data_IF_731716529933
#
_entry.id   IF_731716529933
#
_cell.length_a   1.000
_cell.length_b   1.000
_cell.length_c   1.000
_cell.angle_alpha   90.00
_cell.angle_beta   90.00
_cell.angle_gamma   90.00
#
_symmetry.space_group_name_H-M   'P 1'
#
loop_
_entity.id
_entity.type
_entity.pdbx_description
1 polymer ?
#
# COMPACT_ATOMS: atom_id res chain seq x y z
N UNK A 1 -4.71 -10.46 3.94
CA UNK A 1 -5.63 -10.01 2.93
C UNK A 1 -7.22 -10.77 3.23
N UNK A 2 -7.43 -9.85 4.72
CA UNK A 2 -8.13 -10.45 5.58
C UNK A 2 -9.33 -10.88 5.66
N UNK A 3 -10.22 -10.04 4.52
CA UNK A 3 -11.33 -10.12 4.26
C UNK A 3 -12.39 -11.18 3.12
N UNK A 4 -11.61 -12.14 2.62
CA UNK A 4 -11.57 -12.83 1.55
C UNK A 4 -12.18 -14.34 2.48
N UNK A 5 -13.02 -14.78 3.03
CA UNK A 5 -13.42 -16.50 3.15
C UNK A 5 -13.34 -17.53 2.52
N UNK A 6 -13.13 -18.54 2.94
CA UNK A 6 -13.43 -19.61 1.29
C UNK A 6 -14.63 -19.69 0.97
N UNK A 7 -15.98 -19.28 1.96
CA UNK A 7 -16.78 -19.11 1.95
C UNK A 7 -17.59 -18.52 1.06
N UNK A 8 -16.68 -16.71 0.65
CA UNK A 8 -16.82 -16.34 -0.24
C UNK A 8 -16.59 -16.53 -1.50
N UNK A 9 -15.77 -17.36 -1.71
CA UNK A 9 -14.81 -17.71 -2.54
C UNK A 9 -15.72 -18.90 -3.02
N UNK A 10 -16.16 -19.84 -2.24
CA UNK A 10 -17.56 -21.10 -2.75
C UNK A 10 -18.55 -20.31 -3.21
N UNK A 11 -19.17 -19.08 -3.17
CA UNK A 11 -20.69 -18.59 -3.16
C UNK A 11 -20.28 -18.11 -4.32
N UNK A 12 -18.88 -17.37 -4.37
CA UNK A 12 -18.96 -16.80 -6.27
C UNK A 12 -18.69 -17.51 -6.94
N UNK A 13 -17.65 -19.11 -7.21
CA UNK A 13 -18.04 -20.21 -7.47
C UNK A 13 -19.14 -20.47 -7.74
N UNK A 14 -20.05 -20.68 -6.91
CA UNK A 14 -21.41 -21.46 -7.12
C UNK A 14 -22.69 -20.43 -7.98
N UNK A 15 -22.20 -18.74 -7.52
CA UNK A 15 -23.21 -17.69 -8.24
C UNK A 15 -22.66 -17.62 -9.68
N UNK A 16 -20.93 -18.23 -9.96
CA UNK A 16 -20.48 -17.92 -11.55
C UNK A 16 -20.74 -19.43 -12.46
N UNK A 17 -21.37 -20.43 -11.92
CA UNK A 17 -21.65 -21.87 -12.45
C UNK A 17 -23.37 -21.82 -12.15
N UNK A 18 -24.22 -21.24 -11.96
CA UNK A 18 -25.20 -20.78 -11.74
C UNK A 18 -26.36 -22.44 -11.25
N UNK A 19 -26.71 -22.06 -12.51
CA UNK A 19 -27.80 -23.36 -11.91
C UNK A 19 -27.68 -24.96 -12.86
N UNK A 20 -26.47 -24.34 -13.30
CA UNK A 20 -25.50 -25.67 -13.86
C UNK A 20 -24.79 -26.36 -13.51
N UNK A 21 -24.38 -27.89 -13.41
CA UNK A 21 -23.32 -28.08 -12.87
C UNK A 21 -21.63 -28.16 -13.44
N UNK A 22 -20.90 -27.36 -13.09
CA UNK A 22 -19.92 -27.38 -14.27
C UNK A 22 -18.56 -28.38 -13.90
N UNK A 23 -17.96 -28.64 -15.24
CA UNK A 23 -16.60 -29.48 -15.01
C UNK A 23 -15.51 -28.70 -14.66
N UNK A 24 -15.32 -27.47 -14.49
CA UNK A 24 -14.37 -26.87 -14.79
C UNK A 24 -14.62 -25.65 -13.74
N UNK A 25 -13.78 -24.95 -12.92
CA UNK A 25 -14.08 -23.58 -12.00
C UNK A 25 -14.15 -22.29 -12.67
N UNK A 26 -15.21 -21.67 -12.86
CA UNK A 26 -15.33 -20.77 -14.08
C UNK A 26 -14.10 -19.25 -13.65
N UNK A 27 -13.37 -18.45 -14.50
CA UNK A 27 -12.46 -17.72 -14.21
C UNK A 27 -13.30 -16.68 -13.92
N UNK A 28 -14.52 -16.15 -14.28
CA UNK A 28 -15.36 -14.27 -13.34
C UNK A 28 -15.11 -14.84 -12.57
N UNK A 29 -15.29 -16.01 -12.06
CA UNK A 29 -14.65 -16.05 -10.00
C UNK A 29 -13.55 -15.70 -9.75
N UNK A 30 -12.49 -15.68 -10.72
CA UNK A 30 -11.63 -15.06 -10.10
C UNK A 30 -11.35 -13.66 -10.60
N UNK A 31 -11.86 -13.29 -11.67
CA UNK A 31 -12.02 -12.23 -12.27
C UNK A 31 -12.46 -11.02 -10.83
N UNK A 32 -14.26 -11.32 -10.77
CA UNK A 32 -14.58 -11.02 -9.89
C UNK A 32 -14.19 -10.39 -8.37
N UNK A 33 -13.61 -11.06 -8.14
CA UNK A 33 -12.98 -11.62 -6.76
C UNK A 33 -11.89 -10.59 -6.98
N UNK A 34 -10.56 -10.98 -7.39
CA UNK A 34 -9.43 -10.10 -7.62
C UNK A 34 -9.74 -8.66 -8.08
N UNK A 35 -10.48 -8.35 -8.77
CA UNK A 35 -10.95 -6.93 -9.02
C UNK A 35 -11.63 -6.20 -7.40
N UNK A 36 -12.36 -7.08 -6.58
CA UNK A 36 -12.96 -6.82 -5.75
C UNK A 36 -12.08 -6.65 -4.49
N UNK A 37 -10.51 -7.46 -4.61
CA UNK A 37 -9.54 -6.55 -3.72
C UNK A 37 -8.85 -5.60 -4.20
N UNK A 38 -8.73 -5.46 -5.60
CA UNK A 38 -7.68 -4.55 -6.20
C UNK A 38 -8.52 -3.31 -6.03
N UNK A 39 -9.82 -3.12 -6.04
CA UNK A 39 -10.49 -1.63 -5.94
C UNK A 39 -10.34 -1.38 -4.37
N UNK A 40 -9.96 -1.90 -3.34
CA UNK A 40 -9.62 -1.64 -1.83
C UNK A 40 -8.12 -1.24 -1.91
N UNK A 41 -7.59 -0.78 -2.29
CA UNK A 41 -6.03 0.28 -3.02
C UNK A 41 -6.17 1.50 -3.81
N UNK A 42 -7.74 1.86 -3.85
CA UNK A 42 -8.24 3.29 -4.10
C UNK A 42 -8.13 4.29 -3.00
N UNK A 43 -8.88 4.04 -1.58
CA UNK A 43 -8.69 4.57 -0.65
C UNK A 43 -7.81 4.81 0.02
N UNK A 44 -6.63 3.59 0.50
CA UNK A 44 -5.29 4.07 0.68
C UNK A 44 -4.52 4.53 -0.04
N UNK A 45 -4.48 4.74 -1.44
CA UNK A 45 -3.74 5.46 -2.62
C UNK A 45 -3.84 7.06 -2.46
N UNK A 46 -5.46 7.19 -2.59
CA UNK A 46 -6.17 9.14 -1.83
C UNK A 46 -5.69 9.58 -0.81
N UNK A 47 -5.82 8.45 0.63
CA UNK A 47 -5.13 8.88 1.50
C UNK A 47 -3.67 9.28 1.30
N UNK A 48 -3.10 8.65 0.71
CA UNK A 48 -1.70 9.41 0.14
C UNK A 48 -1.40 10.06 -0.15
N UNK A 49 -2.15 10.82 -1.10
CA UNK A 49 -2.44 11.82 -1.57
C UNK A 49 -2.70 12.80 -0.60
N UNK A 50 -3.59 13.13 0.08
CA UNK A 50 -3.74 13.54 1.10
C UNK A 50 -2.85 14.25 2.18
N UNK A 51 -2.02 12.93 2.69
CA UNK A 51 -1.39 12.99 3.69
C UNK A 51 0.04 13.55 3.03
N UNK A 52 0.14 13.83 1.62
CA UNK A 52 1.31 14.99 1.05
C UNK A 52 0.61 16.14 0.83
N UNK A 53 -0.13 16.30 0.82
CA UNK A 53 -0.86 17.11 0.81
C UNK A 53 -1.02 17.94 2.13
N UNK A 54 -1.21 17.51 3.33
CA UNK A 54 -0.91 17.84 4.35
C UNK A 54 0.48 18.31 4.70
N UNK A 55 1.25 17.39 4.25
CA UNK A 55 3.02 17.79 4.51
C UNK A 55 3.60 18.83 3.52
N UNK A 56 3.03 19.12 2.77
CA UNK A 56 3.58 20.32 1.43
C UNK A 56 2.97 21.51 2.11
N UNK A 57 1.64 21.51 3.03
CA UNK A 57 0.90 22.52 3.42
C UNK A 57 1.64 23.01 4.86
N UNK A 58 2.42 21.96 5.37
CA UNK A 58 2.87 22.34 6.94
C UNK A 58 4.51 22.54 6.49
N UNK A 59 4.89 22.03 5.31
CA UNK A 59 6.50 22.76 4.81
C UNK A 59 6.14 24.23 4.63
N UNK A 60 5.27 24.84 3.89
CA UNK A 60 4.72 26.11 3.84
C UNK A 60 4.36 26.92 4.74
N UNK A 61 3.94 26.38 6.30
CA UNK A 61 3.47 27.21 7.08
C UNK A 61 5.44 27.33 8.19
N UNK A 62 6.35 26.47 8.02
CA UNK A 62 7.84 26.11 8.59
C UNK A 62 8.59 27.54 7.45
N UNK A 63 8.18 27.60 6.19
CA UNK A 63 9.40 28.52 5.74
C UNK A 63 8.39 29.74 6.01
N UNK A 64 7.25 29.93 6.51
CA UNK A 64 7.17 31.40 6.82
C UNK A 64 8.06 31.83 7.94
N UNK A 65 7.82 31.26 8.99
CA UNK A 65 9.16 31.16 10.26
C UNK A 65 10.13 32.18 10.03
N UNK A 66 10.36 32.95 8.80
CA UNK A 66 11.55 33.32 9.02
C UNK A 66 11.52 34.90 8.63
N UNK A 67 12.95 35.07 9.47
CA UNK A 67 12.63 37.06 10.42
C UNK A 67 11.96 37.74 8.82
N UNK A 68 12.30 37.67 7.59
CA UNK A 68 11.92 38.86 7.26
C UNK A 68 10.70 38.70 6.69
N UNK A 69 9.71 37.32 6.95
CA UNK A 69 8.45 37.58 6.72
C UNK A 69 7.76 37.87 8.05
N UNK A 70 8.23 38.04 9.14
CA UNK A 70 8.07 38.45 10.81
C UNK A 70 7.89 39.85 9.93
N UNK A 71 8.62 40.94 9.28
CA UNK A 71 8.58 42.09 9.01
C UNK A 71 7.14 42.44 8.44
N UNK A 72 7.26 41.45 7.68
CA UNK A 72 5.96 41.89 6.26
C UNK A 72 4.90 40.98 6.83
N UNK A 73 3.74 41.57 7.80
CA UNK A 73 2.65 40.06 7.93
C UNK A 73 1.61 40.17 7.28
N UNK A 74 1.24 40.73 6.36
CA UNK A 74 0.25 41.05 5.79
C UNK A 74 0.75 39.52 3.72
N UNK A 75 2.13 40.64 3.58
CA UNK A 75 2.65 39.87 2.84
C UNK A 75 3.04 38.12 2.70
N UNK A 76 2.90 37.73 4.12
CA UNK A 76 3.44 36.35 4.52
C UNK A 76 2.16 36.07 4.39
N UNK A 77 0.98 36.55 5.11
CA UNK A 77 -0.39 35.49 5.09
C UNK A 77 -0.59 35.71 3.56
N UNK A 78 -0.49 36.74 3.12
CA UNK A 78 -1.02 36.54 1.44
C UNK A 78 -0.32 35.73 0.33
N UNK A 79 0.83 35.35 0.86
CA UNK A 79 2.39 34.15 -0.21
C UNK A 79 1.72 32.89 0.61
N UNK A 80 1.11 32.59 1.96
CA UNK A 80 0.92 31.42 2.45
C UNK A 80 -1.04 31.18 1.87
N UNK A 81 -1.61 31.91 1.77
CA UNK A 81 -2.82 31.75 0.79
C UNK A 81 -2.83 31.41 -0.95
N UNK A 82 -1.80 32.38 -0.94
CA UNK A 82 -1.67 31.82 -2.88
C UNK A 82 -1.19 30.56 -2.72
N UNK A 83 -0.24 30.05 -1.99
CA UNK A 83 0.44 28.26 -2.40
C UNK A 83 -0.79 27.62 -1.72
N UNK A 84 -1.69 28.15 -0.53
CA UNK A 84 -2.15 26.98 -0.25
C UNK A 84 -3.63 27.13 -1.19
N UNK A 85 -4.03 27.95 -1.99
CA UNK A 85 -4.83 27.73 -3.04
C UNK A 85 -4.36 27.16 -4.00
N UNK A 86 -3.12 27.27 -4.73
CA UNK A 86 -2.57 26.50 -5.43
C UNK A 86 -2.21 24.63 -5.11
N UNK A 87 -2.39 24.58 -3.92
CA UNK A 87 -2.09 23.20 -3.48
C UNK A 87 -3.62 22.45 -3.64
N UNK A 88 -4.56 23.07 -3.46
CA UNK A 88 -5.99 22.55 -3.59
C UNK A 88 -6.34 22.50 -4.64
N UNK A 89 -6.19 23.78 -5.50
CA UNK A 89 -6.42 23.35 -6.84
C UNK A 89 -5.74 22.22 -7.64
N UNK A 90 -4.75 21.38 -7.04
CA UNK A 90 -4.08 20.51 -7.47
C UNK A 90 -4.38 18.88 -7.05
N UNK A 91 -4.65 19.34 -5.58
CA UNK A 91 -5.61 17.77 -4.94
C UNK A 91 -6.49 17.09 -5.71
N UNK A 92 -7.12 17.51 -6.91
CA UNK A 92 -8.29 16.80 -6.94
C UNK A 92 -7.61 16.21 -8.85
N UNK A 93 -6.87 16.69 -9.70
CA UNK A 93 -5.80 16.73 -10.65
C UNK A 93 -5.32 14.97 -10.32
N UNK A 94 -4.60 15.27 -9.14
CA UNK A 94 -3.96 14.38 -8.48
C UNK A 94 -4.41 12.82 -8.36
N UNK A 95 -5.77 13.27 -7.75
CA UNK A 95 -6.54 12.33 -7.23
C UNK A 95 -7.56 11.40 -8.50
N UNK A 96 -7.43 12.27 -9.26
CA UNK A 96 -8.43 12.02 -10.29
C UNK A 96 -7.02 10.78 -11.06
N UNK A 97 -5.91 11.08 -11.15
CA UNK A 97 -4.77 10.05 -11.71
C UNK A 97 -4.72 8.91 -10.79
N UNK A 98 -4.46 9.09 -9.70
CA UNK A 98 -4.63 7.98 -8.67
C UNK A 98 -6.05 7.31 -9.01
N UNK A 99 -6.88 7.57 -9.11
CA UNK A 99 -7.71 6.80 -9.25
C UNK A 99 -8.04 6.29 -10.77
N UNK A 100 -7.47 6.70 -11.68
CA UNK A 100 -7.36 5.95 -13.24
C UNK A 100 -6.43 5.16 -12.91
N UNK A 101 -5.76 5.09 -12.43
CA UNK A 101 -4.23 4.03 -11.85
C UNK A 101 -5.02 3.42 -11.63
N UNK A 102 -5.92 2.92 -10.39
CA UNK A 102 -7.04 2.21 -9.85
C UNK A 102 -7.61 1.65 -11.32
N UNK A 103 -8.22 1.65 -11.71
CA UNK A 103 -9.18 2.18 -12.67
C UNK A 103 -9.02 1.35 -13.99
N UNK A 104 -7.75 1.64 -14.23
CA UNK A 104 -7.01 0.42 -15.43
C UNK A 104 -6.82 -0.61 -14.93
N UNK A 105 -5.84 -1.21 -13.71
CA UNK A 105 -5.98 -2.52 -12.99
C UNK A 105 -6.96 -3.22 -13.14
N UNK A 106 -8.48 -2.41 -12.52
CA UNK A 106 -9.62 -2.91 -12.41
C UNK A 106 -10.24 -3.61 -13.92
N UNK A 107 -9.95 -2.81 -15.31
CA UNK A 107 -10.51 -3.07 -16.32
C UNK A 107 -9.94 -4.61 -16.81
N UNK A 108 -9.01 -4.36 -16.89
CA UNK A 108 -8.02 -5.98 -17.90
C UNK A 108 -7.13 -6.44 -16.91
N UNK A 109 -7.31 -8.04 -16.79
CA UNK A 109 -6.38 -8.85 -15.73
C UNK A 109 -5.47 -9.71 -16.88
N UNK A 110 -4.27 -9.55 -16.90
CA UNK A 110 -2.91 -9.65 -17.60
C UNK A 110 -2.41 -11.29 -16.86
N UNK A 111 -3.90 -12.48 -17.31
CA UNK A 111 -3.44 -14.10 -16.80
C UNK A 111 -1.92 -14.39 -17.84
N UNK A 112 -1.37 -13.39 -18.38
CA UNK A 112 0.13 -13.85 -19.13
C UNK A 112 1.03 -13.35 -18.31
N UNK A 113 0.83 -12.25 -17.20
CA UNK A 113 1.86 -11.74 -17.07
C UNK A 113 2.90 -12.41 -16.01
N UNK A 114 4.58 -12.17 -16.77
CA UNK A 114 5.53 -12.96 -16.47
C UNK A 114 5.59 -13.33 -14.99
N UNK A 115 5.89 -12.67 -14.32
CA UNK A 115 5.40 -13.07 -12.31
C UNK A 115 4.29 -13.67 -11.99
N UNK A 116 3.44 -13.76 -12.47
CA UNK A 116 2.08 -14.69 -12.53
C UNK A 116 2.58 -16.07 -12.66
N UNK A 117 3.20 -16.96 -12.05
CA UNK A 117 3.85 -18.00 -12.29
C UNK A 117 2.72 -19.36 -12.07
N UNK A 118 1.75 -19.00 -11.09
CA UNK A 118 0.84 -19.74 -10.50
C UNK A 118 -0.21 -20.22 -11.71
N UNK A 119 -0.27 -19.84 -12.70
CA UNK A 119 -1.41 -19.99 -13.62
C UNK A 119 -1.07 -21.23 -14.44
N UNK A 120 0.34 -21.38 -14.59
CA UNK A 120 0.88 -22.51 -15.28
C UNK A 120 0.57 -23.67 -14.49
N UNK A 121 1.11 -23.35 -12.94
CA UNK A 121 1.62 -24.72 -12.02
C UNK A 121 -0.29 -24.99 -11.70
N UNK A 122 -1.30 -24.33 -11.65
CA UNK A 122 -2.32 -24.65 -11.19
C UNK A 122 -3.19 -25.41 -12.51
N UNK A 123 -3.23 -24.99 -13.76
CA UNK A 123 -3.27 -25.81 -14.93
C UNK A 123 -3.01 -27.31 -14.80
N UNK A 124 -1.61 -27.48 -14.69
CA UNK A 124 -1.41 -28.47 -14.22
C UNK A 124 -1.85 -29.26 -13.29
N UNK A 125 -2.19 -28.75 -12.02
CA UNK A 125 -2.68 -29.35 -10.76
C UNK A 125 -4.30 -29.56 -11.20
N UNK A 126 -4.73 -28.83 -12.04
CA UNK A 126 -6.32 -29.32 -12.25
C UNK A 126 -6.70 -30.24 -13.90
N UNK A 127 -5.18 -30.26 -14.68
CA UNK A 127 -5.29 -31.28 -15.64
C UNK A 127 -5.06 -33.22 -14.87
N UNK A 128 -4.27 -32.72 -13.95
CA UNK A 128 -3.68 -34.06 -13.67
C UNK A 128 -2.68 -34.57 -13.93
N UNK A 129 -1.80 -34.18 -14.68
CA UNK A 129 -0.93 -34.62 -15.92
C UNK A 129 0.87 -34.76 -14.78
N UNK A 130 0.58 -35.68 -13.34
CA UNK A 130 1.64 -35.98 -13.18
C UNK A 130 2.46 -36.41 -13.92
N UNK A 131 3.35 -35.61 -14.43
CA UNK A 131 4.99 -35.36 -14.92
C UNK A 131 6.06 -36.18 -14.11
N UNK A 132 6.95 -37.02 -13.82
CA UNK A 132 8.07 -37.67 -13.52
C UNK A 132 9.21 -36.40 -13.52
N UNK A 133 9.45 -35.40 -12.13
CA UNK A 133 10.90 -35.04 -12.42
C UNK A 133 11.58 -35.77 -12.89
N UNK A 134 12.16 -35.98 -13.57
CA UNK A 134 13.35 -36.38 -13.76
C UNK A 134 14.54 -35.75 -13.17
N UNK A 135 15.52 -35.92 -11.88
CA UNK A 135 16.65 -35.39 -11.05
C UNK A 135 17.83 -35.40 -12.08
N UNK A 136 18.01 -34.14 -12.86
CA UNK A 136 19.13 -33.61 -12.97
C UNK A 136 20.18 -34.22 -11.69
N UNK A 137 21.23 -34.97 -12.50
CA UNK A 137 22.92 -34.96 -11.10
C UNK A 137 22.92 -33.53 -10.50
N UNK A 138 23.47 -33.53 -9.20
CA UNK A 138 24.61 -32.76 -8.70
C UNK A 138 26.01 -33.33 -9.25
N UNK A 139 26.44 -32.31 -9.18
CA UNK A 139 27.85 -32.82 -9.52
C UNK A 139 28.98 -32.69 -8.41
N UNK A 140 29.82 -33.93 -8.33
CA UNK A 140 30.98 -34.05 -7.32
C UNK A 140 32.04 -33.76 -7.23
N UNK A 141 32.57 -32.89 -6.58
CA UNK A 141 33.76 -32.52 -6.61
C UNK A 141 34.40 -32.52 -5.20
N UNK A 142 35.63 -33.31 -4.83
CA UNK A 142 35.82 -32.96 -3.54
C UNK A 142 37.09 -32.52 -3.10
N UNK A 143 36.77 -31.64 -1.59
CA UNK A 143 37.95 -31.20 -1.15
C UNK A 143 37.81 -32.02 0.23
N UNK A 144 39.17 -31.46 1.23
CA UNK A 144 39.71 -32.75 2.29
C UNK A 144 39.65 -31.79 3.38
N UNK A 145 39.85 -32.85 4.46
CA UNK A 145 40.38 -32.55 6.19
C UNK A 145 39.67 -31.28 6.74
N UNK A 146 39.87 -31.79 8.17
CA UNK A 146 40.74 -32.47 9.25
C UNK A 146 39.98 -32.42 10.48
N UNK A 147 39.78 -33.29 11.30
CA UNK A 147 40.31 -33.07 13.10
C UNK A 147 38.57 -32.65 13.67
N UNK A 148 38.26 -33.02 14.62
CA UNK A 148 38.30 -33.60 16.40
C UNK A 148 37.25 -32.81 16.90
N UNK A 149 36.50 -33.53 17.81
CA UNK A 149 35.86 -33.51 19.40
C UNK A 149 34.91 -33.48 20.18
N UNK A 150 34.54 -34.99 20.63
CA UNK A 150 33.61 -35.18 21.89
C UNK A 150 32.00 -34.16 21.39
N UNK A 151 31.14 -34.82 22.47
CA UNK A 151 31.34 -35.96 23.44
C UNK A 151 29.61 -36.80 23.41
N UNK A 152 29.62 -38.22 23.11
CA UNK A 152 28.61 -39.33 23.38
C UNK A 152 28.29 -39.36 25.35
N UNK A 153 27.42 -39.79 25.84
CA UNK A 153 27.45 -41.26 25.41
C UNK A 153 25.72 -42.00 25.60
N UNK A 154 25.16 -43.06 25.52
CA UNK A 154 24.48 -44.18 26.00
C UNK A 154 22.78 -43.58 25.43
N UNK A 155 21.86 -44.53 25.43
CA UNK A 155 22.08 -46.21 25.29
C UNK A 155 20.25 -46.46 25.02
N UNK A 156 19.80 -47.50 24.57
CA UNK A 156 20.11 -49.26 23.81
C UNK A 156 19.01 -48.99 22.64
N UNK A 157 19.27 -50.12 21.81
CA UNK A 157 19.84 -51.28 21.18
C UNK A 157 19.54 -53.04 22.41
N UNK A 158 18.63 -53.56 21.30
CA UNK A 158 18.37 -54.90 21.03
C UNK A 158 17.18 -55.23 20.24
N UNK A 159 17.01 -55.83 19.27
CA UNK A 159 17.60 -56.80 18.27
C UNK A 159 16.80 -57.94 18.01
N UNK A 160 16.58 -58.22 16.92
CA UNK A 160 16.32 -59.93 16.29
C UNK A 160 14.97 -60.73 17.09
N UNK A 161 14.30 -61.63 16.56
CA UNK A 161 14.72 -62.68 15.32
C UNK A 161 13.60 -63.52 14.80
N UNK A 162 14.40 -64.11 13.51
CA UNK A 162 13.09 -64.33 12.46
C UNK A 162 12.58 -65.89 12.82
N UNK A 163 11.16 -66.06 12.66
CA UNK A 163 10.41 -67.27 12.11
C UNK A 163 10.03 -68.37 12.74
N UNK A 164 9.49 -69.87 12.58
CA UNK A 164 8.77 -69.63 11.74
C UNK A 164 7.53 -70.24 11.40
N UNK A 165 6.16 -70.29 10.10
CA UNK A 165 5.34 -71.42 10.05
C UNK A 165 4.89 -72.19 10.95
N UNK A 166 2.98 -72.16 10.36
CA UNK A 166 2.49 -73.44 9.81
C UNK A 166 0.52 -73.17 10.00
N UNK A 167 0.07 -73.95 9.44
CA UNK A 167 -1.13 -73.88 8.93
C UNK A 167 -2.55 -73.82 9.77
N UNK A 168 -3.56 -73.81 9.52
CA UNK A 168 -5.00 -73.56 9.98
C UNK A 168 -5.95 -72.76 9.12
N UNK A 169 -6.38 -73.26 8.30
CA UNK A 169 -7.79 -73.90 7.87
C UNK A 169 -9.35 -73.19 7.52
N UNK A 170 -9.82 -73.55 6.72
CA UNK A 170 -11.54 -73.74 6.41
C UNK A 170 -12.04 -72.13 6.40
N UNK A 171 -13.33 -72.03 5.44
CA UNK A 171 -14.07 -70.73 5.59
C UNK A 171 -15.89 -71.46 5.60
N UNK A 172 -16.87 -70.97 5.07
CA UNK A 172 -17.25 -69.85 4.72
C UNK A 172 -18.48 -69.25 5.08
N UNK A 173 -19.35 -68.20 4.27
CA UNK A 173 -20.58 -68.22 4.34
C UNK A 173 -20.88 -67.03 5.58
N UNK A 174 -22.16 -65.82 5.15
CA UNK A 174 -23.11 -66.00 4.16
C UNK A 174 -23.67 -64.83 3.85
N UNK A 175 -24.24 -64.23 2.64
CA UNK A 175 -24.79 -63.14 2.31
C UNK A 175 -25.78 -62.81 2.17
N UNK A 176 -26.05 -61.27 2.64
CA UNK A 176 -27.36 -60.91 2.15
C UNK A 176 -27.27 -59.44 1.48
N UNK A 177 -28.24 -59.28 0.50
CA UNK A 177 -27.83 -57.78 0.00
C UNK A 177 -29.79 -57.37 0.69
N UNK A 178 -29.68 -55.96 1.17
CA UNK A 178 -30.70 -54.53 1.72
C UNK A 178 -30.66 -53.44 1.13
N UNK A 179 -31.74 -53.43 -0.30
CA UNK A 179 -31.86 -52.19 -0.39
C UNK A 179 -32.82 -51.74 0.43
N UNK A 180 -33.13 -50.32 1.02
CA UNK A 180 -34.11 -49.44 1.65
C UNK A 180 -34.14 -48.30 1.26
N UNK A 181 -34.32 -48.07 -0.08
CA UNK A 181 -35.29 -46.92 -0.36
C UNK A 181 -36.21 -46.41 0.56
N UNK A 182 -36.35 -45.51 1.89
CA UNK A 182 -36.40 -45.10 2.74
C UNK A 182 -37.40 -43.91 2.19
N UNK A 183 -38.36 -43.23 2.02
CA UNK A 183 -38.53 -41.81 1.83
C UNK A 183 -39.15 -41.39 2.85
N UNK A 184 -38.23 -40.10 3.31
CA UNK A 184 -38.66 -39.40 4.83
C UNK A 184 -39.03 -38.13 4.17
N UNK A 185 -40.12 -37.46 4.30
CA UNK A 185 -40.87 -36.41 4.29
C UNK A 185 -40.81 -35.52 5.64
N UNK A 186 -40.01 -34.48 5.29
CA UNK A 186 -39.54 -33.32 6.67
C UNK A 186 -40.87 -32.37 6.94
N UNK A 187 -41.34 -32.80 7.86
CA UNK A 187 -42.75 -31.08 8.59
C UNK A 187 -41.36 -29.95 8.06
N UNK A 188 -42.60 -28.88 7.56
CA UNK A 188 -42.34 -27.94 7.81
C UNK A 188 -41.80 -27.24 9.34
N UNK A 189 -41.06 -26.19 9.23
CA UNK A 189 -40.66 -26.07 10.47
C UNK A 189 -39.86 -24.78 10.73
N UNK A 190 -39.96 -23.48 11.45
CA UNK A 190 -39.55 -22.24 11.24
C UNK A 190 -37.91 -21.99 12.21
N UNK A 191 -36.85 -21.42 11.96
CA UNK A 191 -35.58 -21.58 12.48
C UNK A 191 -34.39 -21.43 11.59
N UNK A 192 -33.67 -20.09 11.86
CA UNK A 192 -32.19 -20.02 10.84
C UNK A 192 -30.94 -20.78 11.49
N UNK A 193 -31.27 -21.91 10.70
CA UNK A 193 -30.11 -23.02 10.76
C UNK A 193 -29.53 -23.05 9.43
N UNK A 194 -28.22 -22.20 9.77
CA UNK A 194 -27.31 -22.04 8.53
C UNK A 194 -26.22 -23.46 8.45
N UNK A 195 -27.04 -24.12 7.68
CA UNK A 195 -26.56 -25.13 6.97
C UNK A 195 -25.13 -25.33 6.77
N UNK A 196 -24.30 -25.59 7.70
CA UNK A 196 -22.83 -25.64 7.32
C UNK A 196 -22.36 -27.36 6.86
N UNK A 197 -22.80 -27.44 5.86
CA UNK A 197 -22.24 -28.67 4.93
C UNK A 197 -20.94 -28.60 4.45
N UNK A 198 -20.55 -29.51 5.34
CA UNK A 198 -19.12 -29.68 5.15
C UNK A 198 -18.82 -29.55 3.98
N UNK A 199 -17.79 -28.80 3.40
CA UNK A 199 -16.96 -28.68 1.49
C UNK A 199 -16.55 -29.86 1.06
N UNK A 200 -17.40 -30.36 -0.07
CA UNK A 200 -16.27 -31.23 -0.89
C UNK A 200 -14.71 -31.60 -0.76
N UNK A 201 -14.24 -32.55 -0.78
CA UNK A 201 -12.67 -32.48 -0.83
C UNK A 201 -12.40 -31.95 -2.23
N UNK A 202 -13.20 -31.68 -3.30
CA UNK A 202 -13.31 -30.76 -4.76
C UNK A 202 -12.65 -29.54 -4.33
N UNK A 203 -14.48 -29.03 -3.90
CA UNK A 203 -14.70 -28.00 -3.42
C UNK A 203 -13.57 -26.98 -2.76
N UNK A 204 -13.13 -27.75 -2.06
CA UNK A 204 -11.95 -27.62 -0.97
C UNK A 204 -10.94 -26.85 -2.12
N UNK A 205 -10.29 -28.00 -2.63
CA UNK A 205 -9.17 -27.62 -3.59
C UNK A 205 -9.28 -26.55 -4.80
N UNK A 206 -10.85 -26.63 -5.56
CA UNK A 206 -11.19 -25.44 -6.20
C UNK A 206 -10.79 -23.92 -5.56
N UNK A 207 -11.42 -23.69 -4.02
CA UNK A 207 -11.29 -22.74 -3.46
C UNK A 207 -9.66 -22.19 -3.37
N UNK A 208 -8.63 -23.26 -2.94
CA UNK A 208 -7.92 -23.10 -2.38
C UNK A 208 -6.76 -22.65 -3.77
N UNK A 209 -6.79 -23.20 -4.74
CA UNK A 209 -6.79 -22.41 -6.16
C UNK A 209 -7.16 -21.31 -6.57
N UNK A 210 -8.42 -21.28 -6.63
CA UNK A 210 -8.81 -19.63 -6.35
C UNK A 210 -8.25 -18.54 -5.42
N UNK A 211 -7.89 -19.01 -4.40
CA UNK A 211 -7.40 -18.41 -3.11
C UNK A 211 -6.17 -18.26 -3.39
N UNK A 212 -5.01 -18.58 -3.94
CA UNK A 212 -3.36 -18.83 -4.19
C UNK A 212 -3.59 -17.33 -5.82
N UNK A 213 -4.30 -17.79 -6.85
CA UNK A 213 -4.19 -16.61 -8.13
C UNK A 213 -5.01 -15.74 -7.42
N UNK A 214 -6.01 -15.15 -6.94
CA UNK A 214 -6.24 -14.05 -6.36
C UNK A 214 -5.47 -13.39 -5.68
N UNK A 215 -4.08 -13.95 -4.52
CA UNK A 215 -2.81 -14.14 -3.89
C UNK A 215 -1.84 -13.23 -4.82
N UNK A 216 -1.56 -14.20 -5.79
CA UNK A 216 -0.45 -13.87 -6.79
C UNK A 216 -0.88 -12.78 -7.41
N UNK A 217 -1.74 -12.44 -7.97
CA UNK A 217 -1.80 -11.83 -8.82
C UNK A 217 -2.44 -10.11 -8.25
N UNK A 218 -3.04 -10.42 -7.32
CA UNK A 218 -3.28 -9.00 -6.03
C UNK A 218 -1.93 -8.50 -6.02
N UNK A 219 -0.79 -9.31 -5.75
CA UNK A 219 0.48 -8.99 -4.66
C UNK A 219 1.66 -8.19 -6.17
N UNK A 220 1.33 -8.82 -7.56
CA UNK A 220 1.66 -7.93 -8.46
C UNK A 220 1.37 -6.68 -8.74
N UNK A 221 -0.34 -6.44 -8.86
CA UNK A 221 -0.87 -5.06 -8.76
C UNK A 221 -1.06 -4.53 -7.70
N UNK A 222 -0.47 -4.68 -6.32
CA UNK A 222 -0.09 -3.97 -5.22
C UNK A 222 1.58 -3.39 -5.18
N UNK A 223 1.93 -4.19 -5.93
CA UNK A 223 3.36 -4.01 -6.58
C UNK A 223 3.36 -2.69 -7.45
N UNK A 224 2.46 -2.91 -8.67
CA UNK A 224 2.87 -2.04 -9.70
C UNK A 224 2.04 -0.07 -8.95
N UNK A 225 0.98 -0.16 -8.23
CA UNK A 225 0.40 0.90 -7.10
C UNK A 225 1.50 1.42 -6.63
N UNK A 226 2.31 0.62 -5.51
CA UNK A 226 3.30 1.29 -4.84
C UNK A 226 4.18 1.96 -5.57
N UNK A 227 4.63 1.65 -6.79
CA UNK A 227 5.56 2.23 -7.69
C UNK A 227 4.82 3.42 -7.83
N UNK A 228 3.93 3.65 -8.74
CA UNK A 228 2.94 3.86 -9.68
C UNK A 228 2.23 5.31 -9.03
N UNK A 229 1.72 5.39 -7.72
CA UNK A 229 1.00 5.95 -6.94
C UNK A 229 1.97 7.48 -6.21
N UNK A 230 3.26 7.50 -5.49
CA UNK A 230 4.22 8.20 -5.61
C UNK A 230 4.51 9.00 -6.80
N UNK A 231 4.58 8.15 -8.07
CA UNK A 231 5.52 8.73 -9.62
C UNK A 231 4.21 9.85 -9.90
N UNK A 232 2.62 9.53 -9.33
CA UNK A 232 1.55 10.05 -10.06
C UNK A 232 1.91 11.51 -9.08
N UNK A 233 1.86 11.40 -7.66
CA UNK A 233 2.08 12.42 -6.44
C UNK A 233 3.04 12.94 -6.62
N UNK A 234 4.29 12.64 -7.17
CA UNK A 234 5.40 13.47 -7.58
C UNK A 234 5.38 14.40 -8.64
N UNK A 235 4.65 13.94 -9.90
CA UNK A 235 4.64 14.70 -10.86
C UNK A 235 3.30 15.70 -10.48
N UNK A 236 2.19 15.16 -10.64
CA UNK A 236 0.70 16.20 -10.86
C UNK A 236 1.18 17.02 -9.28
N UNK A 237 1.36 17.09 -8.20
CA UNK A 237 1.56 17.67 -7.23
C UNK A 237 2.80 17.88 -7.35
N UNK A 238 3.76 17.55 -6.42
CA UNK A 238 5.12 18.14 -6.25
C UNK A 238 5.81 18.85 -7.39
N UNK A 239 6.19 18.42 -8.43
CA UNK A 239 6.75 19.00 -9.11
C UNK A 239 5.77 19.91 -10.20
N UNK A 240 4.93 19.76 -10.29
CA UNK A 240 4.34 21.04 -10.70
C UNK A 240 4.22 22.19 -10.02
N UNK A 241 3.87 22.03 -8.47
CA UNK A 241 3.77 23.18 -7.80
C UNK A 241 5.21 23.69 -7.61
N UNK A 242 6.41 23.16 -7.38
CA UNK A 242 7.58 23.40 -7.66
C UNK A 242 8.17 24.86 -8.82
N UNK A 243 7.79 23.97 -9.49
CA UNK A 243 7.84 24.67 -11.28
C UNK A 243 6.59 25.62 -11.17
N UNK A 244 5.57 25.97 -11.14
CA UNK A 244 4.32 27.00 -10.94
C UNK A 244 4.09 28.12 -9.57
N UNK A 245 4.70 27.80 -8.65
CA UNK A 245 4.79 28.20 -7.59
C UNK A 245 5.69 29.89 -7.76
N UNK A 246 6.88 30.04 -8.12
CA UNK A 246 7.20 31.09 -8.68
C UNK A 246 6.46 32.23 -9.41
N UNK A 247 6.06 31.88 -11.07
CA UNK A 247 4.98 31.95 -11.79
C UNK A 247 3.75 32.23 -11.44
N UNK A 248 3.19 32.18 -10.29
CA UNK A 248 1.65 32.18 -9.37
C UNK A 248 1.72 33.39 -8.51
N UNK A 249 3.39 32.85 -7.42
CA UNK A 249 3.28 34.11 -6.74
C UNK A 249 3.66 35.54 -7.54
N UNK A 250 4.88 35.63 -8.15
CA UNK A 250 4.85 36.74 -9.18
C UNK A 250 3.76 36.94 -9.86
N UNK A 251 2.62 36.32 -10.58
CA UNK A 251 1.21 36.80 -10.63
C UNK A 251 0.29 37.15 -10.48
N UNK A 252 0.05 36.93 -8.61
CA UNK A 252 -0.41 37.55 -7.92
C UNK A 252 0.01 38.37 -7.04
N UNK A 253 1.18 38.49 -6.72
CA UNK A 253 1.66 39.59 -5.44
C UNK A 253 2.20 40.81 -6.46
N UNK A 254 2.47 40.91 -8.18
CA UNK A 254 2.68 41.63 -8.51
C UNK A 254 1.79 42.44 -9.29
N UNK A 255 0.56 42.03 -9.24
CA UNK A 255 -0.62 42.57 -9.65
C UNK A 255 -2.12 43.08 -8.96
N UNK A 256 -1.70 42.62 -7.95
CA UNK A 256 -2.23 43.40 -6.76
C UNK A 256 -2.19 45.04 -7.34
N UNK A 257 -3.20 45.65 -6.74
CA UNK A 257 -3.08 47.05 -7.44
C UNK A 257 -2.20 48.02 -6.75
N UNK A 258 -1.91 48.86 -6.96
CA UNK A 258 -0.41 49.72 -6.31
C UNK A 258 -0.74 49.90 -4.76
N UNK A 259 -2.16 50.44 -4.56
CA UNK A 259 -2.37 50.58 -3.08
C UNK A 259 -2.57 49.69 -2.61
N UNK A 260 -2.82 48.16 -3.04
CA UNK A 260 -2.34 46.91 -1.68
C UNK A 260 -1.18 46.26 -1.77
N UNK A 261 -0.41 46.98 -2.86
CA UNK A 261 1.06 46.51 -3.07
C UNK A 261 1.94 46.84 -1.38
N UNK A 262 1.54 48.66 -1.39
CA UNK A 262 1.65 49.21 -0.54
C UNK A 262 1.49 48.87 1.19
N UNK A 263 0.04 48.42 0.93
CA UNK A 263 -0.39 47.65 2.13
C UNK A 263 -0.22 46.60 2.53
N UNK A 264 0.83 45.28 1.30
CA UNK A 264 0.96 44.05 1.67
C UNK A 264 2.21 44.43 2.42
N UNK A 265 3.00 45.63 2.07
CA UNK A 265 4.12 45.96 2.90
C UNK A 265 4.22 47.05 4.02
N UNK A 266 3.20 46.75 4.20
CA UNK A 266 2.50 47.32 5.82
C UNK A 266 4.35 47.03 6.96
N UNK A 267 5.04 47.27 7.48
CA UNK A 267 6.17 46.62 8.45
C UNK A 267 4.80 46.48 9.91
N UNK A 268 5.39 45.25 10.56
CA UNK A 268 4.84 45.12 11.60
C UNK A 268 4.97 45.86 12.68
N UNK A 269 4.17 46.36 13.42
CA UNK A 269 4.46 47.37 15.01
C UNK A 269 5.85 47.16 15.59
N UNK A 270 5.89 46.33 15.98
CA UNK A 270 6.89 45.89 17.12
C UNK A 270 8.60 46.39 16.57
N UNK A 271 8.43 45.93 15.27
CA UNK A 271 9.72 45.63 13.88
C UNK A 271 9.67 47.76 13.49
N UNK A 272 8.32 48.20 13.22
CA UNK A 272 8.58 49.61 13.16
C UNK A 272 9.31 50.18 14.71
N UNK A 273 8.31 50.31 15.74
CA UNK A 273 8.82 50.66 17.11
C UNK A 273 10.03 50.33 17.24
N UNK A 274 11.02 49.30 17.34
CA UNK A 274 12.19 48.98 17.02
C UNK A 274 13.23 49.87 16.14
N UNK A 275 12.59 49.71 15.05
CA UNK A 275 13.51 50.78 14.12
C UNK A 275 13.45 52.25 14.53
N UNK A 276 12.26 52.71 15.24
CA UNK A 276 12.25 54.15 15.79
C UNK A 276 13.60 54.44 16.83
N UNK A 277 13.72 53.29 17.84
CA UNK A 277 14.46 53.18 19.01
C UNK A 277 15.42 53.47 18.70
N UNK A 278 16.28 51.94 17.35
CA UNK A 278 17.56 52.38 17.42
C UNK A 278 17.87 53.88 16.38
N UNK A 279 17.05 54.25 15.93
CA UNK A 279 17.05 56.01 15.24
C UNK A 279 17.16 56.38 16.27
N UNK A 280 16.97 57.17 17.36
CA UNK A 280 17.06 58.21 17.93
C UNK A 280 17.67 57.88 19.19
N UNK A 281 18.22 56.71 19.49
CA UNK A 281 19.48 56.18 20.16
C UNK A 281 21.03 56.05 18.87
N UNK A 282 21.00 56.15 17.81
CA UNK A 282 21.68 56.69 17.08
C UNK A 282 22.39 57.83 16.88
N UNK A 283 20.91 58.63 16.36
CA UNK A 283 21.29 60.44 16.31
C UNK A 283 21.43 60.82 18.26
N UNK A 284 21.40 60.17 18.95
CA UNK A 284 21.95 60.93 20.40
C UNK A 284 23.38 59.98 20.37
N UNK A 285 23.84 59.11 19.86
CA UNK A 285 25.19 58.81 20.13
C UNK A 285 26.06 59.41 18.56
N UNK A 286 25.24 60.29 17.75
CA UNK A 286 25.78 61.17 16.59
C UNK A 286 26.48 62.23 17.86
N UNK A 287 25.56 62.38 18.34
CA UNK A 287 25.02 64.12 19.53
C UNK A 287 26.44 63.94 20.17
N UNK A 288 26.39 62.91 20.79
CA UNK A 288 27.15 62.51 21.77
C UNK A 288 28.66 62.76 21.23
N UNK A 289 29.07 62.13 19.90
CA UNK A 289 30.63 62.17 19.47
C UNK A 289 30.69 63.56 18.82
N UNK A 290 29.90 64.16 18.38
CA UNK A 290 29.98 65.66 18.20
C UNK A 290 30.69 66.01 19.40
N UNK A 291 29.69 65.70 20.55
CA UNK A 291 30.52 67.08 21.54
C UNK A 291 31.90 66.11 21.98
N UNK A 292 31.70 65.29 21.86
CA UNK A 292 33.67 64.76 22.28
C UNK A 292 34.40 65.26 21.44
N UNK A 293 34.24 65.57 20.27
CA UNK A 293 35.06 66.40 18.88
C UNK A 293 35.25 67.64 19.38
N UNK A 294 34.01 68.57 19.97
CA UNK A 294 34.27 70.03 20.79
C UNK A 294 34.79 69.87 21.42
N UNK A 295 34.95 69.04 22.83
CA UNK A 295 35.91 69.45 23.63
C UNK A 295 37.45 68.60 23.42
N UNK A 296 37.55 68.05 22.57
CA UNK A 296 38.76 67.51 22.10
C UNK A 296 39.56 68.75 21.51
N UNK A 297 38.87 69.64 20.41
CA UNK A 297 39.20 70.96 19.93
C UNK A 297 39.32 72.05 20.93
N UNK A 298 38.90 72.02 21.60
CA UNK A 298 38.65 73.11 23.31
C UNK A 298 40.10 72.77 23.63
N UNK A 299 40.62 70.97 23.92
CA UNK A 299 41.97 70.97 24.50
C UNK A 299 42.93 71.78 23.44
N UNK A 300 42.86 71.95 22.64
CA UNK A 300 44.03 71.95 21.75
C UNK A 300 44.44 73.77 21.56
N UNK A 301 43.85 74.25 22.18
CA UNK A 301 44.25 76.11 23.16
C UNK A 301 44.85 75.80 24.06
#
# INVERSE_FOLDING_TARGET
MDNLTKFDILTAIRNANGSRPALFVPEISFELLVKRQIKRLEDPSLRCVELVHEELQRIIQHCGAQQEFIRFPRLHEKIVDVVAQLLRRRLPETNRMVENLVGIELAYINTKHPDFHEAGIIHKALTGEDTTLNASKPDNRMTDETTLGRSNPSNQVLTQRNGPVANGIQSPTHSSHAVNSSLIMAPLGDGTTINTRKLSQREQRDCDVIERLIRSYFFIVRKNIQDSVPKAIMHFLVNFIKDQLQSELVALLYKASTNEQDDLLNESSHIAQRRKDAQEMLEALHKANQIISEVREAHLW
#
